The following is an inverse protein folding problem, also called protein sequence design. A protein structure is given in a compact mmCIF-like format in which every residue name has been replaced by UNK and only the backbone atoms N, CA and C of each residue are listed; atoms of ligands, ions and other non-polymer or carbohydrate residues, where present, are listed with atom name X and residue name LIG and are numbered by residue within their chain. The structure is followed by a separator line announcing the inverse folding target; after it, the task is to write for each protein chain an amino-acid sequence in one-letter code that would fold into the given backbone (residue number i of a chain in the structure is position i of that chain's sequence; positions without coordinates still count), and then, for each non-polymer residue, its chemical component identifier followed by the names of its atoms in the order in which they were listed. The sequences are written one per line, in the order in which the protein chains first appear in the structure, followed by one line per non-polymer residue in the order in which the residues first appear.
data_IF_043823003033
#
_entry.id   IF_043823003033
#
_cell.length_a   1.000
_cell.length_b   1.000
_cell.length_c   1.000
_cell.angle_alpha   90.00
_cell.angle_beta   90.00
_cell.angle_gamma   90.00
#
_symmetry.space_group_name_H-M   'P 1'
#
loop_
_entity.id
_entity.type
_entity.pdbx_description
1 polymer ?
#
# COMPACT_ATOMS: atom_id res chain seq x y z
N UNK A 1 37.96 -9.38 71.62
CA UNK A 1 37.38 -9.70 70.59
C UNK A 1 36.06 -9.45 70.99
N UNK A 2 35.47 -7.72 70.65
CA UNK A 2 34.32 -7.18 70.62
C UNK A 2 33.70 -6.96 69.49
N UNK A 3 32.47 -8.12 69.62
CA UNK A 3 31.49 -8.09 68.32
C UNK A 3 30.53 -6.99 68.64
N UNK A 4 31.00 -5.82 67.55
CA UNK A 4 29.80 -4.50 67.83
C UNK A 4 28.62 -4.90 67.34
N UNK A 5 27.70 -4.86 68.88
CA UNK A 5 26.37 -4.76 69.01
C UNK A 5 25.85 -3.28 68.62
N UNK A 6 26.51 -2.62 67.26
CA UNK A 6 25.65 -1.67 67.10
C UNK A 6 24.11 -1.19 66.94
N UNK A 7 23.26 -1.08 67.67
CA UNK A 7 21.96 -1.39 66.98
C UNK A 7 21.32 -1.11 65.50
N UNK A 8 21.50 -2.17 64.85
CA UNK A 8 20.58 -1.39 63.61
C UNK A 8 20.04 -0.50 63.21
N UNK A 9 20.64 0.41 63.09
CA UNK A 9 19.51 1.75 62.64
C UNK A 9 18.51 0.83 61.87
N UNK A 10 17.13 1.69 62.74
CA UNK A 10 16.03 1.34 62.02
C UNK A 10 16.17 1.71 60.23
N UNK A 11 16.43 0.81 59.70
CA UNK A 11 16.08 1.47 58.11
C UNK A 11 14.84 1.47 57.66
N UNK A 12 14.59 3.22 57.61
CA UNK A 12 13.09 3.32 57.00
C UNK A 12 12.46 2.15 56.02
N UNK A 13 11.40 1.58 56.64
CA UNK A 13 10.79 0.35 55.49
C UNK A 13 10.19 0.80 54.38
N UNK A 14 10.66 2.36 53.90
CA UNK A 14 10.23 2.54 52.77
C UNK A 14 11.53 2.77 51.77
N UNK A 15 12.84 2.45 52.40
CA UNK A 15 13.81 1.90 51.50
C UNK A 15 14.43 0.77 51.34
N UNK A 16 13.51 -0.35 51.59
CA UNK A 16 13.91 -1.54 51.72
C UNK A 16 13.65 -1.75 50.26
N UNK A 17 14.71 -3.12 49.82
CA UNK A 17 14.97 -4.07 48.73
C UNK A 17 13.87 -4.23 48.16
N UNK A 18 13.08 -4.15 47.10
CA UNK A 18 11.57 -4.84 46.74
C UNK A 18 12.21 -5.70 46.22
N UNK A 19 11.73 -6.87 46.61
CA UNK A 19 11.51 -8.56 46.47
C UNK A 19 11.15 -8.77 44.90
N UNK A 20 11.87 -10.07 43.96
CA UNK A 20 11.15 -10.28 42.50
C UNK A 20 9.55 -10.32 42.43
N UNK A 21 8.85 -10.82 43.66
CA UNK A 21 7.69 -11.04 43.89
C UNK A 21 7.24 -9.63 43.80
N UNK A 22 7.57 -8.55 44.55
CA UNK A 22 6.81 -7.27 44.94
C UNK A 22 6.87 -6.61 43.22
N UNK A 23 7.76 -7.12 42.27
CA UNK A 23 8.33 -6.73 40.86
C UNK A 23 6.96 -7.10 40.15
N UNK A 24 6.82 -8.66 40.00
CA UNK A 24 5.76 -9.38 39.84
C UNK A 24 4.39 -8.73 39.40
N UNK A 25 4.26 -8.40 40.62
CA UNK A 25 3.01 -7.78 40.94
C UNK A 25 2.56 -6.44 40.62
N UNK A 26 4.00 -5.86 40.50
CA UNK A 26 3.70 -4.64 40.14
C UNK A 26 3.76 -4.35 38.71
N UNK A 27 4.20 -5.33 37.86
CA UNK A 27 3.84 -5.31 36.31
C UNK A 27 2.47 -5.80 36.07
N UNK A 28 2.20 -7.10 36.56
CA UNK A 28 0.52 -7.05 36.89
C UNK A 28 -0.49 -6.21 37.12
N UNK A 29 -0.22 -5.27 37.84
CA UNK A 29 -1.01 -4.19 37.80
C UNK A 29 -1.10 -3.02 36.02
N UNK A 30 0.28 -2.91 36.02
CA UNK A 30 0.83 -2.07 35.19
C UNK A 30 0.13 -2.65 34.05
N UNK A 31 -0.38 -4.03 33.70
CA UNK A 31 -0.39 -4.85 32.64
C UNK A 31 -1.88 -4.52 32.39
N UNK A 32 -2.86 -3.76 33.03
CA UNK A 32 -4.21 -3.23 33.20
C UNK A 32 -4.12 -1.82 32.81
N UNK A 33 -4.68 -1.86 30.98
CA UNK A 33 -4.12 0.08 30.98
C UNK A 33 -4.84 0.88 31.56
N UNK A 34 -6.29 0.77 31.78
CA UNK A 34 -6.84 2.03 33.03
C UNK A 34 -6.28 2.38 34.32
N UNK A 35 -5.48 0.74 35.11
CA UNK A 35 -5.14 0.58 36.67
C UNK A 35 -4.34 1.16 36.43
N UNK A 36 -3.17 0.25 35.52
CA UNK A 36 -1.93 1.25 35.30
C UNK A 36 -1.51 2.14 35.35
N UNK A 37 -2.28 2.82 34.29
CA UNK A 37 -2.46 4.40 34.22
C UNK A 37 -2.43 5.30 35.60
N UNK A 38 -3.92 5.13 36.14
CA UNK A 38 -4.14 5.71 37.33
C UNK A 38 -2.99 5.07 38.53
N UNK A 39 -2.50 3.90 38.66
CA UNK A 39 -1.72 3.35 39.77
C UNK A 39 -0.43 4.26 39.26
N UNK A 40 0.17 4.54 38.78
CA UNK A 40 1.47 5.17 37.80
C UNK A 40 1.07 6.49 38.54
N UNK A 41 0.59 7.29 38.63
CA UNK A 41 0.30 8.69 39.40
C UNK A 41 0.53 8.60 41.23
N UNK A 42 -0.32 6.99 41.34
CA UNK A 42 -0.86 7.08 42.93
C UNK A 42 0.59 6.73 43.34
N UNK A 43 1.68 5.55 42.65
CA UNK A 43 2.95 5.31 43.21
C UNK A 43 3.91 6.21 42.74
N UNK A 44 3.73 7.14 41.65
CA UNK A 44 4.83 8.15 41.75
C UNK A 44 4.38 9.57 42.53
N UNK A 45 3.63 9.84 43.20
CA UNK A 45 3.69 11.21 43.70
C UNK A 45 2.94 10.43 44.86
N UNK A 46 2.68 9.63 45.19
CA UNK A 46 2.73 8.78 46.72
C UNK A 46 3.44 8.64 47.78
N UNK A 47 3.14 8.15 49.03
CA UNK A 47 4.12 7.62 49.88
C UNK A 47 4.23 5.97 49.50
N UNK A 48 5.74 5.78 49.92
CA UNK A 48 6.00 4.00 50.10
C UNK A 48 7.16 3.59 49.61
N UNK A 49 7.45 3.01 48.65
CA UNK A 49 8.96 2.33 48.29
C UNK A 49 9.70 3.26 47.78
N UNK A 50 10.66 4.18 48.29
CA UNK A 50 11.64 5.08 47.17
C UNK A 50 12.14 4.13 45.55
N UNK A 51 12.25 3.01 45.90
CA UNK A 51 13.08 2.44 44.24
C UNK A 51 11.42 2.52 43.43
N UNK A 52 10.43 2.42 44.11
CA UNK A 52 9.04 2.07 43.20
C UNK A 52 8.95 3.21 42.52
N UNK A 53 8.54 4.18 43.50
CA UNK A 53 8.68 5.77 43.26
C UNK A 53 9.14 6.34 42.15
N UNK A 54 10.72 6.19 42.44
CA UNK A 54 11.66 6.56 41.57
C UNK A 54 11.51 6.33 40.00
N UNK A 55 11.09 4.50 39.97
CA UNK A 55 10.72 4.18 39.04
C UNK A 55 9.60 4.76 38.03
N UNK A 56 8.58 4.97 38.65
CA UNK A 56 7.36 5.11 38.58
C UNK A 56 7.64 6.48 37.80
N UNK A 57 8.20 7.34 38.47
CA UNK A 57 9.06 8.96 38.15
C UNK A 57 9.33 9.25 36.77
N UNK A 58 10.60 7.59 36.78
CA UNK A 58 11.49 8.05 35.39
C UNK A 58 10.42 7.36 34.08
N UNK A 59 9.52 6.28 34.35
CA UNK A 59 8.44 6.32 33.33
C UNK A 59 7.51 7.28 32.97
N UNK A 60 7.12 8.41 33.95
CA UNK A 60 6.28 9.29 33.43
C UNK A 60 7.42 10.32 32.30
N UNK A 61 8.07 10.60 32.91
CA UNK A 61 9.54 11.14 32.46
C UNK A 61 9.79 11.22 30.61
N UNK A 62 9.80 9.16 30.63
CA UNK A 62 10.26 8.85 29.38
C UNK A 62 9.01 8.83 28.68
N UNK A 63 7.97 8.44 29.24
CA UNK A 63 6.20 9.02 28.45
C UNK A 63 6.50 10.55 27.78
N UNK A 64 6.50 10.91 28.77
CA UNK A 64 7.21 12.67 28.15
C UNK A 64 7.95 13.04 27.08
N UNK A 65 8.90 12.65 26.99
CA UNK A 65 10.21 12.37 26.39
C UNK A 65 10.06 11.70 24.66
N UNK A 66 9.42 10.26 25.33
CA UNK A 66 8.41 10.00 23.73
C UNK A 66 7.43 11.02 23.10
N UNK A 67 6.85 11.33 23.72
CA UNK A 67 5.40 12.36 23.27
C UNK A 67 6.36 13.67 22.32
N UNK A 68 7.33 14.29 23.42
CA UNK A 68 8.22 15.54 22.51
C UNK A 68 8.67 14.84 21.07
N UNK A 69 9.26 13.65 21.23
CA UNK A 69 10.02 12.95 20.32
C UNK A 69 9.03 12.42 19.07
N UNK A 70 7.58 11.85 19.68
CA UNK A 70 6.68 11.16 18.55
C UNK A 70 5.99 12.26 17.55
N UNK A 71 5.82 12.93 18.81
CA UNK A 71 4.28 14.30 18.20
C UNK A 71 5.32 15.07 16.87
N UNK A 72 6.59 15.91 16.76
CA UNK A 72 7.07 16.36 15.80
C UNK A 72 7.20 15.17 14.69
N UNK A 73 7.85 13.71 15.22
CA UNK A 73 8.47 13.03 13.95
C UNK A 73 7.16 12.73 13.33
N UNK A 74 5.93 12.05 13.83
CA UNK A 74 4.66 11.68 13.12
C UNK A 74 4.35 13.04 12.48
N UNK A 75 4.14 13.90 12.77
CA UNK A 75 3.53 15.29 11.47
C UNK A 75 4.86 15.12 10.58
N UNK A 76 6.18 15.50 10.72
CA UNK A 76 7.04 15.25 9.89
C UNK A 76 6.96 14.20 8.57
N UNK A 77 6.89 13.16 9.15
CA UNK A 77 6.36 12.28 8.19
C UNK A 77 4.85 12.08 7.49
N UNK A 78 3.61 12.47 8.51
CA UNK A 78 2.33 12.69 7.82
C UNK A 78 2.40 13.73 6.62
N UNK A 79 3.43 15.06 6.69
CA UNK A 79 3.51 15.87 6.08
C UNK A 79 4.36 15.58 4.82
N UNK A 80 5.70 14.82 5.22
CA UNK A 80 6.35 15.28 4.18
C UNK A 80 5.81 13.84 3.38
N UNK A 81 5.73 12.83 3.80
CA UNK A 81 5.67 11.49 3.37
C UNK A 81 4.62 11.20 2.00
N UNK A 82 3.29 11.90 2.11
CA UNK A 82 2.57 11.90 1.23
C UNK A 82 2.79 12.55 0.41
N UNK A 83 2.63 13.62 0.47
CA UNK A 83 3.64 14.81 -1.16
C UNK A 83 4.74 13.75 -1.67
N UNK A 84 5.61 13.48 -0.87
CA UNK A 84 6.70 12.63 -2.31
C UNK A 84 6.18 11.64 -3.13
N UNK A 85 4.68 10.82 -2.44
CA UNK A 85 4.18 9.47 -2.66
C UNK A 85 2.66 9.45 -3.72
N UNK A 86 2.73 11.00 -3.84
CA UNK A 86 1.26 11.83 -4.55
C UNK A 86 1.85 12.02 -5.86
N UNK A 87 3.55 12.18 -5.75
CA UNK A 87 3.85 12.68 -6.82
C UNK A 87 4.47 11.48 -8.51
N UNK A 88 4.53 10.54 -7.84
CA UNK A 88 4.69 9.30 -8.44
C UNK A 88 3.08 8.81 -9.95
N UNK A 89 2.36 9.72 -9.79
CA UNK A 89 0.80 9.08 -10.48
C UNK A 89 0.47 10.23 -11.68
N UNK A 90 2.06 10.21 -12.18
CA UNK A 90 1.81 11.04 -13.22
C UNK A 90 2.19 9.60 -14.58
N UNK A 91 0.87 9.11 -14.03
CA UNK A 91 0.16 7.95 -15.34
C UNK A 91 0.31 9.30 -16.59
N UNK A 92 1.40 9.15 -17.74
CA UNK A 92 1.49 10.00 -18.49
C UNK A 92 0.15 9.97 -19.16
N UNK A 93 -0.03 11.98 -19.05
CA UNK A 93 -0.97 12.55 -20.07
C UNK A 93 -1.49 11.65 -21.34
N UNK A 94 -2.17 11.06 -21.64
CA UNK A 94 -2.45 10.23 -22.83
C UNK A 94 -2.43 11.73 -23.89
N UNK A 95 -1.82 11.53 -25.24
CA UNK A 95 -1.29 12.49 -26.17
C UNK A 95 -2.64 13.02 -26.47
N UNK A 96 -3.75 13.34 -26.03
CA UNK A 96 -4.67 14.12 -26.75
C UNK A 96 -4.96 15.16 -26.04
N UNK A 97 -4.02 15.91 -25.27
CA UNK A 97 -4.07 17.68 -25.07
C UNK A 97 -3.52 18.42 -26.14
N UNK A 98 -2.67 17.69 -27.33
CA UNK A 98 -2.18 18.25 -28.10
C UNK A 98 -3.62 19.27 -28.59
N UNK A 99 -3.70 20.47 -28.65
CA UNK A 99 -4.60 21.22 -29.37
C UNK A 99 -4.84 20.74 -30.77
N UNK A 100 -6.43 19.94 -31.29
CA UNK A 100 -6.46 19.96 -32.09
C UNK A 100 -6.39 20.83 -33.51
N UNK A 101 -6.07 21.96 -32.99
CA UNK A 101 -5.14 23.30 -34.04
C UNK A 101 -4.20 23.02 -34.96
N UNK A 102 -2.98 22.08 -34.27
CA UNK A 102 -2.07 21.89 -34.83
C UNK A 102 -1.52 20.18 -35.47
N UNK A 103 -2.72 19.04 -35.64
CA UNK A 103 -2.48 18.34 -36.30
C UNK A 103 -2.41 18.41 -37.97
N UNK A 104 -1.39 17.80 -38.33
CA UNK A 104 -1.16 18.11 -39.60
C UNK A 104 -2.41 17.24 -39.99
N UNK A 105 -3.03 17.57 -41.31
CA UNK A 105 -4.36 17.00 -42.11
C UNK A 105 -3.41 15.97 -42.53
N UNK A 106 -3.50 14.87 -42.02
CA UNK A 106 -3.01 13.14 -42.54
C UNK A 106 -4.85 13.52 -43.72
N UNK A 107 -4.10 13.70 -44.95
CA UNK A 107 -4.63 13.35 -46.09
C UNK A 107 -5.20 11.78 -46.12
N UNK A 108 -6.12 11.82 -45.99
CA UNK A 108 -6.69 9.88 -45.94
C UNK A 108 -6.77 9.54 -47.08
N UNK A 109 -4.73 9.06 -47.63
CA UNK A 109 -4.96 8.62 -48.73
C UNK A 109 -6.00 7.30 -49.36
N UNK A 110 -6.88 8.07 -49.96
CA UNK A 110 -8.19 6.68 -50.44
C UNK A 110 -6.98 5.47 -51.16
N UNK A 111 -6.30 5.99 -51.92
CA UNK A 111 -5.65 4.78 -52.84
C UNK A 111 -4.43 3.83 -51.73
N UNK A 112 -4.50 4.19 -50.70
CA UNK A 112 -4.18 2.73 -49.54
C UNK A 112 -5.14 2.29 -49.15
N UNK A 113 -6.14 1.55 -49.25
CA UNK A 113 -7.18 1.04 -48.82
C UNK A 113 -7.08 0.10 -49.65
N UNK A 114 -6.52 -1.18 -49.09
CA UNK A 114 -6.96 -2.67 -49.63
C UNK A 114 -7.88 -2.49 -50.79
N UNK A 115 -8.53 -2.81 -51.98
CA UNK A 115 -9.54 -3.18 -53.04
C UNK A 115 -9.92 -3.72 -52.17
N UNK A 116 -11.58 -3.46 -51.67
CA UNK A 116 -12.55 -3.97 -51.04
C UNK A 116 -13.01 -5.30 -51.89
N UNK A 117 -12.62 -6.46 -51.46
CA UNK A 117 -13.40 -7.69 -52.27
C UNK A 117 -14.87 -7.53 -52.86
N UNK A 118 -15.55 -7.79 -53.55
CA UNK A 118 -16.32 -7.90 -54.53
C UNK A 118 -17.76 -8.38 -53.51
N UNK A 119 -18.51 -7.52 -52.78
CA UNK A 119 -19.54 -7.50 -52.05
C UNK A 119 -20.53 -8.41 -52.52
N UNK A 120 -20.97 -9.54 -52.50
CA UNK A 120 -22.21 -10.60 -52.66
C UNK A 120 -23.58 -9.94 -53.07
N UNK A 121 -23.57 -8.58 -53.54
CA UNK A 121 -25.10 -7.80 -54.31
C UNK A 121 -24.59 -8.18 -55.69
N UNK A 122 -23.95 -8.31 -56.16
CA UNK A 122 -24.54 -8.80 -57.84
C UNK A 122 -24.18 -10.70 -58.50
N UNK A 123 -25.13 -10.85 -57.44
CA UNK A 123 -25.08 -12.58 -57.43
C UNK A 123 -26.67 -12.75 -57.32
N UNK A 124 -27.48 -11.38 -58.38
CA UNK A 124 -29.37 -11.89 -58.66
C UNK A 124 -29.45 -11.62 -60.17
N UNK A 125 -28.47 -11.22 -60.83
CA UNK A 125 -28.47 -11.06 -62.37
C UNK A 125 -27.96 -12.36 -63.32
N UNK A 126 -27.35 -13.36 -62.85
CA UNK A 126 -26.84 -14.34 -63.41
C UNK A 126 -27.32 -15.83 -63.00
N UNK A 127 -28.57 -15.70 -62.85
CA UNK A 127 -29.20 -17.15 -63.18
C UNK A 127 -30.14 -17.18 -64.42
N UNK A 128 -30.77 -16.13 -65.50
CA UNK A 128 -31.09 -16.05 -66.58
C UNK A 128 -30.42 -16.32 -67.57
N UNK A 129 -29.01 -16.84 -67.76
CA UNK A 129 -28.22 -16.86 -68.65
C UNK A 129 -27.68 -18.39 -68.50
N UNK A 130 -27.44 -19.08 -67.79
CA UNK A 130 -27.41 -20.21 -67.55
C UNK A 130 -28.39 -21.52 -68.30
N UNK A 131 -29.40 -21.02 -68.85
CA UNK A 131 -30.03 -21.58 -69.39
C UNK A 131 -30.36 -22.05 -71.22
N UNK A 132 -29.43 -21.67 -71.99
CA UNK A 132 -29.54 -21.55 -73.46
C UNK A 132 -28.30 -21.87 -74.19
N UNK A 133 -26.92 -22.30 -72.99
CA UNK A 133 -26.13 -22.65 -73.99
C UNK A 133 -25.17 -24.12 -73.79
N UNK A 134 -26.10 -25.48 -73.61
CA UNK A 134 -25.50 -26.81 -73.06
C UNK A 134 -25.85 -26.91 -74.57
N UNK A 135 -25.07 -26.76 -75.52
CA UNK A 135 -24.83 -28.11 -76.48
C UNK A 135 -23.76 -27.71 -77.49
N UNK A 136 -22.56 -28.10 -77.21
CA UNK A 136 -21.40 -29.10 -77.42
C UNK A 136 -20.71 -28.53 -78.55
N UNK A 137 -19.52 -28.37 -77.54
CA UNK A 137 -18.42 -28.89 -78.55
C UNK A 137 -17.24 -28.84 -77.70
N UNK A 138 -16.16 -30.03 -78.55
CA UNK A 138 -15.37 -30.44 -78.84
C UNK A 138 -15.08 -31.91 -78.56
N UNK A 139 -14.01 -32.38 -79.57
CA UNK A 139 -12.77 -31.20 -80.18
C UNK A 139 -12.50 -31.75 -81.80
N UNK A 140 -12.20 -30.76 -82.65
CA UNK A 140 -11.38 -30.68 -83.40
C UNK A 140 -9.88 -31.93 -83.34
N UNK A 141 -9.77 -32.73 -84.62
CA UNK A 141 -8.43 -33.04 -84.63
C UNK A 141 -7.57 -34.52 -84.03
N UNK A 142 -8.21 -35.56 -83.84
CA UNK A 142 -7.37 -36.98 -83.77
C UNK A 142 -7.15 -37.73 -84.86
N UNK A 143 -6.33 -37.42 -85.64
CA UNK A 143 -6.24 -38.08 -86.72
C UNK A 143 -5.25 -39.23 -86.08
N UNK A 144 -5.41 -40.49 -87.30
CA UNK A 144 -4.45 -41.47 -87.72
C UNK A 144 -3.57 -42.49 -85.95
N UNK A 145 -4.46 -43.69 -85.76
CA UNK A 145 -3.64 -45.06 -86.25
C UNK A 145 -4.48 -45.99 -86.42
N UNK A 146 -4.80 -46.25 -87.59
CA UNK A 146 -4.39 -47.63 -87.68
C UNK A 146 -4.49 -48.50 -87.11
#
# INVERSE_FOLDING_TARGET
MDQNNTPHPNVPNDTAVMTVKDWIITFLILAIPIVGLVMIFVWAFGDGNKNRKHFMQAYLWLMLVCFIIMIPLVFFVMTRFPAAVMQQQNFGQPAYEAPMNNMPSEKFDTNSLPEQEPSADDMSEQENEAASEVSEEVPENAEAAQ
#
